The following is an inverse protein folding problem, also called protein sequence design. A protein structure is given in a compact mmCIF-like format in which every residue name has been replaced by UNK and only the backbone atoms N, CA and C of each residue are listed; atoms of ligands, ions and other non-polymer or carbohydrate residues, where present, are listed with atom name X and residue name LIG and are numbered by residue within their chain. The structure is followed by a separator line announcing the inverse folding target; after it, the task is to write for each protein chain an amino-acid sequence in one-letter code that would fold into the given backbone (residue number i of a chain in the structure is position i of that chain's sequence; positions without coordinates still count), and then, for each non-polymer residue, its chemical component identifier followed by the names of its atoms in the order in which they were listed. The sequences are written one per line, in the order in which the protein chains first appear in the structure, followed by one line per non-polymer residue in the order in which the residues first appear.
data_IF_245750770835
#
_entry.id   IF_245750770835
#
_cell.length_a   1.000
_cell.length_b   1.000
_cell.length_c   1.000
_cell.angle_alpha   90.00
_cell.angle_beta   90.00
_cell.angle_gamma   90.00
#
_symmetry.space_group_name_H-M   'P 1'
#
loop_
_entity.id
_entity.type
_entity.pdbx_description
1 polymer ?
#
# COMPACT_ATOMS: atom_id res chain seq x y z
N UNK A 1 -26.86 12.56 17.77
CA UNK A 1 -25.28 13.34 17.98
C UNK A 1 -24.33 12.26 18.25
N UNK A 2 -23.44 12.07 16.89
CA UNK A 2 -22.38 12.33 16.48
C UNK A 2 -20.56 11.58 16.96
N UNK A 3 -20.80 10.19 16.24
CA UNK A 3 -20.31 9.63 16.63
C UNK A 3 -18.59 9.26 15.35
N UNK A 4 -17.61 10.02 15.63
CA UNK A 4 -16.76 10.21 14.63
C UNK A 4 -16.31 9.56 13.63
N UNK A 5 -16.83 9.89 12.22
CA UNK A 5 -16.34 9.16 11.25
C UNK A 5 -15.01 9.49 10.79
N UNK A 6 -14.91 7.81 11.51
CA UNK A 6 -13.52 7.29 11.62
C UNK A 6 -12.83 7.54 10.24
N UNK A 7 -11.83 7.99 9.43
CA UNK A 7 -11.31 8.25 8.16
C UNK A 7 -10.67 6.81 7.73
N UNK A 8 -11.05 5.99 7.03
CA UNK A 8 -10.33 4.62 7.24
C UNK A 8 -9.94 4.62 5.63
N UNK A 9 -9.70 5.98 5.10
CA UNK A 9 -9.12 5.75 3.72
C UNK A 9 -7.12 5.69 4.00
N UNK A 10 -6.73 4.49 3.55
CA UNK A 10 -5.26 4.37 3.25
C UNK A 10 -4.62 5.35 3.18
N UNK A 11 -3.46 5.76 3.53
CA UNK A 11 -2.45 6.86 3.00
C UNK A 11 -1.54 6.73 1.75
N UNK A 12 -1.38 7.80 1.31
CA UNK A 12 -0.82 8.53 0.22
C UNK A 12 0.46 7.13 -0.08
N UNK A 13 1.09 6.92 0.81
CA UNK A 13 1.78 5.80 1.08
C UNK A 13 1.91 4.33 0.60
N UNK A 14 0.77 3.83 1.15
CA UNK A 14 0.00 3.04 0.42
C UNK A 14 -0.68 2.55 -0.91
N UNK A 15 -1.32 4.14 -1.39
CA UNK A 15 -1.67 4.27 -2.87
C UNK A 15 -0.40 4.00 -3.47
N UNK A 16 0.89 4.87 -3.20
CA UNK A 16 2.18 4.39 -4.20
C UNK A 16 2.57 3.18 -4.09
N UNK A 17 2.48 2.49 -2.88
CA UNK A 17 2.65 1.33 -2.74
C UNK A 17 2.07 0.09 -3.66
N UNK A 18 0.61 0.25 -3.54
CA UNK A 18 -0.49 -0.37 -4.56
C UNK A 18 0.17 -0.11 -5.93
N UNK A 19 0.46 1.10 -6.57
CA UNK A 19 0.50 1.00 -7.73
C UNK A 19 2.25 0.21 -8.15
N UNK A 20 2.86 0.70 -7.37
CA UNK A 20 4.26 -0.22 -7.70
C UNK A 20 3.81 -1.61 -8.07
N UNK A 21 3.57 -2.18 -6.87
CA UNK A 21 3.22 -2.88 -7.01
C UNK A 21 1.70 -3.82 -8.16
N UNK A 22 1.18 -2.96 -8.61
CA UNK A 22 0.15 -3.38 -9.98
C UNK A 22 1.26 -3.15 -11.23
N UNK A 23 2.07 -2.20 -11.24
CA UNK A 23 3.25 -2.15 -12.66
C UNK A 23 4.12 -3.27 -12.40
N UNK A 24 5.04 -3.65 -11.28
CA UNK A 24 5.39 -4.39 -11.19
C UNK A 24 4.94 -6.33 -11.40
N UNK A 25 3.58 -6.23 -10.95
CA UNK A 25 2.62 -7.53 -11.72
C UNK A 25 2.46 -7.37 -12.44
N UNK A 26 2.44 -6.47 -13.40
CA UNK A 26 2.21 -6.72 -15.06
C UNK A 26 3.47 -6.82 -15.85
N UNK A 27 4.28 -6.59 -15.34
CA UNK A 27 6.02 -6.57 -15.69
C UNK A 27 5.98 -7.99 -15.78
N UNK A 28 6.08 -8.81 -14.29
CA UNK A 28 6.27 -10.13 -14.08
C UNK A 28 5.23 -11.21 -14.55
N UNK A 29 4.01 -10.70 -14.68
CA UNK A 29 3.05 -11.57 -15.31
C UNK A 29 1.91 -11.99 -14.18
N UNK A 30 2.31 -11.81 -12.73
CA UNK A 30 1.69 -12.21 -11.13
C UNK A 30 0.84 -11.71 -11.25
N UNK A 31 0.33 -11.78 -9.75
CA UNK A 31 -0.58 -11.11 -9.27
C UNK A 31 -0.63 -11.35 -7.61
N UNK A 32 -0.30 -10.10 -7.15
CA UNK A 32 0.06 -9.70 -5.43
C UNK A 32 -1.24 -9.26 -5.22
N UNK A 33 -1.85 -10.40 -3.83
CA UNK A 33 -2.89 -10.23 -2.91
C UNK A 33 -2.65 -8.81 -2.37
N UNK A 34 -3.00 -7.44 -3.12
CA UNK A 34 -2.86 -5.70 -2.48
C UNK A 34 -4.56 -5.44 -2.01
N UNK A 35 -5.44 -6.28 -1.82
CA UNK A 35 -6.63 -5.57 -1.83
C UNK A 35 -6.78 -4.61 0.14
N UNK A 36 -6.29 -5.51 0.92
CA UNK A 36 -5.81 -4.64 1.91
C UNK A 36 -5.04 -3.43 2.25
N UNK A 37 -4.63 -2.80 1.09
CA UNK A 37 -3.79 -1.73 1.02
C UNK A 37 -4.00 -0.81 -0.01
N UNK A 38 -5.24 -1.36 -0.59
CA UNK A 38 -6.16 -0.43 -1.33
C UNK A 38 -7.39 0.66 -0.51
N UNK A 39 -7.97 1.64 -1.21
CA UNK A 39 -8.35 2.52 -0.11
C UNK A 39 -9.53 2.44 0.51
N UNK A 40 -10.04 1.02 -0.04
CA UNK A 40 -11.01 0.64 0.22
C UNK A 40 -11.03 -0.46 1.41
N UNK A 41 -10.00 -1.04 1.19
CA UNK A 41 -9.17 -2.42 2.19
C UNK A 41 -8.90 -2.21 3.97
N UNK A 42 -9.58 -3.05 4.50
CA UNK A 42 -9.43 -2.81 6.13
C UNK A 42 -7.87 -3.64 6.45
N UNK A 43 -6.93 -2.88 6.84
CA UNK A 43 -5.98 -3.21 7.63
C UNK A 43 -5.97 -4.00 8.79
N UNK A 44 -5.34 -4.92 9.35
CA UNK A 44 -5.39 -5.99 10.73
C UNK A 44 -5.31 -5.15 12.01
N UNK A 45 -6.10 -5.31 13.20
CA UNK A 45 -6.16 -5.28 14.39
C UNK A 45 -7.00 -3.60 14.58
N UNK A 46 -7.90 -3.33 13.55
CA UNK A 46 -8.56 -2.58 13.94
C UNK A 46 -8.39 -0.95 13.54
N UNK A 47 -9.38 0.34 14.10
CA UNK A 47 -8.96 0.79 13.12
C UNK A 47 -7.97 1.99 13.07
N UNK A 48 -6.91 2.52 14.16
CA UNK A 48 -6.34 3.14 14.90
C UNK A 48 -4.83 1.96 14.40
N UNK A 49 -5.01 1.34 15.30
CA UNK A 49 -3.49 0.80 15.45
C UNK A 49 -3.05 -0.51 14.00
N UNK A 50 -4.78 -1.11 13.58
CA UNK A 50 -3.83 -1.39 12.12
C UNK A 50 -3.90 -0.39 10.86
N UNK A 51 -4.55 1.03 11.12
CA UNK A 51 -4.25 1.57 9.78
C UNK A 51 -2.38 2.17 10.10
N UNK A 52 -2.44 2.36 11.18
CA UNK A 52 -0.47 2.80 10.97
C UNK A 52 0.23 1.58 10.52
N UNK A 53 -0.26 0.00 11.03
CA UNK A 53 0.53 -0.72 10.87
C UNK A 53 0.99 -0.70 9.38
N UNK A 54 -0.58 -0.36 8.33
CA UNK A 54 -0.50 -0.36 7.19
C UNK A 54 0.59 0.35 6.14
N UNK A 55 0.26 1.98 7.13
CA UNK A 55 1.26 2.76 6.66
C UNK A 55 2.97 2.29 6.57
N UNK A 56 3.01 1.94 7.98
CA UNK A 56 4.55 1.27 7.93
C UNK A 56 4.94 0.39 7.01
N UNK A 57 3.53 -1.01 6.86
CA UNK A 57 3.94 -1.65 6.15
C UNK A 57 3.86 -1.30 4.70
N UNK A 58 3.47 -0.66 3.84
CA UNK A 58 3.17 0.25 2.58
C UNK A 58 4.97 1.18 2.63
N UNK A 59 4.92 1.27 3.06
CA UNK A 59 6.01 2.54 3.37
C UNK A 59 7.45 1.99 3.23
N UNK A 60 7.47 0.77 4.28
CA UNK A 60 9.05 -0.50 3.96
C UNK A 60 8.82 -1.29 2.57
N UNK A 61 7.39 -1.59 2.31
CA UNK A 61 7.38 -2.08 1.43
C UNK A 61 7.57 -1.36 -0.30
N UNK A 62 7.04 -0.34 -0.30
CA UNK A 62 7.87 0.23 -1.30
C UNK A 62 9.03 0.71 -1.14
N UNK A 63 9.60 1.33 -0.35
CA UNK A 63 11.37 1.40 0.07
C UNK A 63 11.70 0.33 -0.58
N UNK A 64 11.83 -1.19 -0.24
CA UNK A 64 12.40 -2.45 -0.42
C UNK A 64 12.39 -2.19 -2.08
N UNK A 65 10.75 -2.14 -2.61
CA UNK A 65 10.89 -2.36 -3.94
C UNK A 65 11.45 -1.33 -4.69
N UNK A 66 11.57 -0.39 -4.09
CA UNK A 66 12.72 1.19 -5.07
C UNK A 66 14.45 0.58 -4.92
N UNK A 67 14.30 -0.13 -3.55
CA UNK A 67 15.82 -0.29 -3.57
C UNK A 67 16.32 -1.69 -4.25
N UNK A 68 15.61 -2.79 -4.52
CA UNK A 68 15.89 -4.22 -4.91
C UNK A 68 15.65 -4.25 -6.58
N UNK A 69 14.98 -3.01 -6.80
CA UNK A 69 14.23 -3.70 -8.77
C UNK A 69 14.94 -2.40 -9.22
N UNK A 70 15.96 -2.81 -10.30
CA UNK A 70 17.08 -1.93 -10.70
C UNK A 70 16.33 -1.74 -11.97
N UNK A 71 14.91 -2.50 -12.25
CA UNK A 71 13.84 -2.66 -13.53
C UNK A 71 12.69 -1.79 -12.81
N UNK A 72 12.48 -1.42 -12.15
CA UNK A 72 11.52 -1.04 -11.44
C UNK A 72 10.73 0.00 -12.14
N UNK A 73 9.57 -0.30 -12.47
CA UNK A 73 8.66 0.28 -13.29
C UNK A 73 8.66 2.10 -12.54
N UNK A 74 8.19 2.92 -13.46
CA UNK A 74 8.51 4.37 -13.16
C UNK A 74 7.63 4.36 -11.58
N UNK A 75 6.17 3.62 -11.45
CA UNK A 75 5.36 3.36 -10.27
C UNK A 75 6.21 3.64 -9.28
N UNK A 76 7.32 2.61 -9.18
CA UNK A 76 8.48 1.86 -7.74
C UNK A 76 9.31 3.01 -8.00
N UNK A 77 9.52 4.14 -8.55
CA UNK A 77 10.38 5.10 -8.28
C UNK A 77 10.14 5.68 -7.30
N UNK A 78 11.30 6.54 -6.25
CA UNK A 78 11.16 7.55 -5.52
C UNK A 78 10.28 9.21 -5.65
#
# INVERSE_FOLDING_TARGET
MGGCAVDTSQTDSCAKYVECLEARDAVLGITTNIDRFKADGVCWGGITAGQELCDRSCEAGLKYLQERDATAPEACQP
#
